data_IF_274667340888
#
_entry.id   IF_274667340888
#
_cell.length_a   1.000
_cell.length_b   1.000
_cell.length_c   1.000
_cell.angle_alpha   90.00
_cell.angle_beta   90.00
_cell.angle_gamma   90.00
#
_symmetry.space_group_name_H-M   'P 1'
#
loop_
_entity.id
_entity.type
_entity.pdbx_description
1 polymer ?
#
# COMPACT_ATOMS: atom_id res chain seq x y z
N UNK A 1 -7.73 -11.87 7.99
CA UNK A 1 -7.48 -11.09 7.21
C UNK A 1 -5.99 -11.35 6.63
N UNK A 2 -5.06 -12.07 6.00
CA UNK A 2 -4.13 -12.60 5.82
C UNK A 2 -2.94 -11.62 5.48
N UNK A 3 -1.80 -11.58 6.04
CA UNK A 3 -0.88 -10.65 5.90
C UNK A 3 -0.22 -11.31 4.40
N UNK A 4 0.22 -10.22 3.58
CA UNK A 4 0.68 -10.76 2.03
C UNK A 4 2.15 -9.62 2.15
N UNK A 5 2.37 -10.08 0.80
CA UNK A 5 4.08 -9.18 0.89
C UNK A 5 3.51 -8.53 -0.83
N UNK A 6 4.19 -7.56 -1.03
CA UNK A 6 4.80 -6.87 -2.01
C UNK A 6 5.42 -6.40 -2.34
N UNK A 7 6.22 -6.19 -3.97
CA UNK A 7 7.70 -6.03 -4.22
C UNK A 7 6.92 -4.69 -5.49
N UNK A 8 7.66 -3.47 -4.70
CA UNK A 8 7.50 -2.35 -5.19
C UNK A 8 8.78 -1.93 -5.84
N UNK A 9 8.45 -0.75 -7.15
CA UNK A 9 10.20 -0.41 -7.58
C UNK A 9 10.12 1.46 -7.18
N UNK A 10 11.08 1.63 -6.16
CA UNK A 10 11.52 3.07 -5.47
C UNK A 10 12.71 3.60 -6.42
N UNK A 11 12.46 4.23 -7.53
CA UNK A 11 13.63 5.04 -8.07
C UNK A 11 13.95 3.02 -9.19
N UNK A 12 15.46 3.24 -9.06
CA UNK A 12 15.87 2.09 -9.64
C UNK A 12 15.86 0.50 -8.61
N UNK A 13 15.52 0.78 -7.43
CA UNK A 13 15.21 -0.23 -6.46
C UNK A 13 14.21 -0.68 -6.14
N UNK A 14 14.16 -2.53 -6.39
CA UNK A 14 13.19 -3.38 -5.62
C UNK A 14 12.90 -3.21 -4.37
N UNK A 15 12.19 -2.89 -3.61
CA UNK A 15 11.82 -2.85 -2.34
C UNK A 15 10.60 -3.69 -1.85
N UNK A 16 10.62 -4.50 -0.81
CA UNK A 16 9.49 -5.23 -0.05
C UNK A 16 8.79 -4.79 0.37
N UNK A 17 7.66 -4.42 1.00
CA UNK A 17 6.83 -4.73 2.08
C UNK A 17 6.02 -5.23 2.03
N UNK A 18 5.86 -6.14 3.79
CA UNK A 18 5.08 -6.55 4.24
C UNK A 18 3.69 -5.76 4.79
N UNK A 19 2.70 -6.46 4.21
CA UNK A 19 1.25 -5.79 4.34
C UNK A 19 0.22 -6.30 5.52
N UNK A 20 -0.24 -5.78 6.33
CA UNK A 20 -1.20 -6.46 6.97
C UNK A 20 -2.54 -5.60 6.86
N UNK A 21 -3.72 -6.36 6.46
CA UNK A 21 -4.95 -5.42 6.22
C UNK A 21 -5.46 -5.67 7.79
N UNK A 22 -6.24 -4.27 8.55
CA UNK A 22 -6.88 -4.04 9.36
C UNK A 22 -8.48 -4.00 9.14
N UNK A 23 -8.57 -3.97 7.98
CA UNK A 23 -10.06 -3.84 7.61
C UNK A 23 -10.33 -2.11 7.68
N UNK A 24 -11.54 -2.03 6.55
CA UNK A 24 -12.08 -0.36 6.57
C UNK A 24 -10.94 0.49 5.79
N UNK A 25 -10.74 -0.71 4.81
CA UNK A 25 -9.62 -0.18 3.82
C UNK A 25 -8.13 0.45 4.71
N UNK A 26 -7.96 0.15 5.76
CA UNK A 26 -6.26 0.31 6.40
C UNK A 26 -5.75 -0.97 6.37
N UNK A 27 -4.50 -0.78 5.85
CA UNK A 27 -3.08 -0.91 5.99
C UNK A 27 -2.40 -1.07 6.93
N UNK A 28 -1.86 -1.56 7.35
CA UNK A 28 -0.31 -1.33 8.15
C UNK A 28 0.56 -2.46 7.20
N UNK A 29 2.31 -1.15 7.22
CA UNK A 29 3.20 -1.57 6.30
C UNK A 29 4.16 -1.95 7.68
N UNK A 30 5.17 -3.17 7.10
CA UNK A 30 6.14 -3.26 7.81
C UNK A 30 7.26 -3.71 6.73
N UNK A 31 8.97 -3.42 7.53
CA UNK A 31 9.79 -3.46 6.48
C UNK A 31 10.91 -4.39 8.04
N UNK A 32 11.57 -5.22 7.06
CA UNK A 32 12.38 -5.99 8.13
C UNK A 32 11.74 -6.64 9.42
N UNK A 33 10.47 -6.38 9.51
CA UNK A 33 9.75 -7.04 10.73
C UNK A 33 9.13 -5.88 11.91
N UNK A 34 9.35 -4.40 11.37
CA UNK A 34 9.57 -3.22 12.02
C UNK A 34 8.07 -2.59 11.02
N UNK A 35 6.89 -1.75 11.95
CA UNK A 35 6.03 -1.44 11.56
C UNK A 35 6.30 0.05 10.92
N UNK A 36 6.43 0.17 9.89
CA UNK A 36 6.51 1.51 9.57
C UNK A 36 5.33 2.50 8.81
N UNK A 37 4.38 1.97 9.58
CA UNK A 37 3.13 3.42 9.70
C UNK A 37 2.11 2.27 8.53
N UNK A 38 0.94 3.21 8.52
CA UNK A 38 -0.43 2.66 8.56
C UNK A 38 -0.89 3.60 7.32
N UNK A 39 -1.59 2.79 6.07
CA UNK A 39 -2.21 3.79 4.92
C UNK A 39 -3.87 3.56 5.07
N UNK A 40 -4.67 4.66 4.63
CA UNK A 40 -6.20 4.03 4.54
C UNK A 40 -5.88 4.45 2.98
N UNK A 41 -6.49 3.20 2.01
CA UNK A 41 -7.19 3.81 0.63
C UNK A 41 -8.53 4.04 0.62
N UNK A 42 -9.09 5.30 0.10
CA UNK A 42 -9.83 5.64 -0.08
C UNK A 42 -11.09 5.02 -1.48
N UNK A 43 -12.29 4.84 -0.95
CA UNK A 43 -12.95 4.52 -2.82
C UNK A 43 -12.69 5.40 -3.73
N UNK A 44 -11.95 6.93 -3.75
CA UNK A 44 -11.68 7.66 -4.54
C UNK A 44 -10.18 7.52 -4.75
N UNK A 45 -9.59 6.60 -4.43
CA UNK A 45 -7.96 6.43 -5.02
C UNK A 45 -7.07 7.21 -4.49
N UNK A 46 -7.20 7.91 -3.54
CA UNK A 46 -6.16 8.54 -3.01
C UNK A 46 -5.87 7.70 -1.36
N UNK A 47 -4.32 7.42 -1.76
CA UNK A 47 -3.71 7.40 -0.42
C UNK A 47 -3.30 8.52 0.66
N UNK A 48 -4.02 7.48 1.64
CA UNK A 48 -3.92 9.17 3.04
C UNK A 48 -2.89 8.17 4.09
N UNK A 49 -1.52 8.84 4.41
CA UNK A 49 -1.33 8.35 5.83
C UNK A 49 -1.86 8.30 6.92
N UNK A 50 -2.54 7.60 7.53
CA UNK A 50 -3.65 7.95 8.76
C UNK A 50 -2.76 8.37 9.73
N UNK A 51 -1.61 7.61 10.11
CA UNK A 51 -0.82 7.68 11.47
C UNK A 51 0.40 7.59 11.48
N UNK A 52 0.62 7.75 12.55
CA UNK A 52 2.65 8.00 13.04
C UNK A 52 3.27 7.51 12.40
N UNK A 53 4.44 8.14 12.10
CA UNK A 53 5.65 7.61 11.77
C UNK A 53 5.56 7.32 10.42
N UNK A 54 5.22 8.52 9.28
CA UNK A 54 5.29 8.69 7.81
C UNK A 54 6.79 8.61 7.25
N UNK A 55 7.62 8.14 7.94
CA UNK A 55 9.03 7.73 6.99
C UNK A 55 8.88 7.06 5.54
N UNK A 56 8.00 6.77 5.06
CA UNK A 56 7.64 6.54 3.89
C UNK A 56 7.84 8.27 2.84
N UNK A 57 8.30 8.33 1.92
CA UNK A 57 8.42 9.29 1.09
C UNK A 57 6.78 9.34 -0.03
N UNK A 58 6.79 9.88 -0.38
CA UNK A 58 5.06 9.99 -1.62
C UNK A 58 5.44 9.45 -2.41
N UNK A 59 6.66 8.85 -3.24
CA UNK A 59 6.79 7.86 -4.23
C UNK A 59 6.69 6.45 -3.71
N UNK A 60 6.91 6.55 -2.11
CA UNK A 60 6.71 5.16 -2.30
C UNK A 60 5.41 4.35 -1.51
N UNK A 61 4.46 5.73 -0.72
CA UNK A 61 3.30 5.93 -0.60
C UNK A 61 2.21 5.06 -1.78
N UNK A 62 2.99 5.83 -3.28
CA UNK A 62 1.99 5.76 -4.29
C UNK A 62 2.13 4.36 -4.47
N UNK A 63 3.82 3.76 -4.82
CA UNK A 63 3.75 2.43 -5.56
C UNK A 63 3.29 1.33 -4.53
N UNK A 64 3.65 1.67 -2.97
CA UNK A 64 3.02 0.40 -1.73
C UNK A 64 1.01 1.11 -2.13
N UNK A 65 0.62 1.40 -2.72
CA UNK A 65 -0.83 1.67 -3.21
C UNK A 65 -1.03 0.53 -3.89
N UNK A 66 -0.36 1.21 -5.65
CA UNK A 66 -0.48 -0.03 -6.43
C UNK A 66 -0.37 -1.28 -6.52
N UNK A 67 0.94 -1.51 -5.45
CA UNK A 67 0.78 -2.83 -5.01
C UNK A 67 -0.12 -3.60 -4.52
N UNK A 68 -0.82 -2.98 -3.69
CA UNK A 68 -2.13 -3.03 -2.35
C UNK A 68 -3.25 -3.23 -3.60
N UNK A 69 -3.19 -2.31 -4.42
CA UNK A 69 -4.67 -2.48 -5.31
C UNK A 69 -4.91 -3.39 -6.54
N UNK A 70 -3.55 -3.68 -7.08
CA UNK A 70 -3.04 -5.04 -8.03
C UNK A 70 -2.88 -6.61 -7.09
N UNK A 71 -2.72 -6.32 -6.01
CA UNK A 71 -2.64 -7.51 -5.34
C UNK A 71 -4.71 -7.81 -5.10
N UNK A 72 -4.55 -7.34 -4.20
CA UNK A 72 -6.34 -7.17 -3.93
C UNK A 72 -7.58 -7.03 -5.10
N UNK A 73 -7.17 -7.29 -5.96
CA UNK A 73 -7.09 -7.36 -7.34
C UNK A 73 -8.66 -6.09 -7.63
N UNK A 74 -8.19 -4.58 -6.90
CA UNK A 74 -9.14 -3.51 -7.09
C UNK A 74 -9.03 -3.31 -8.42
N UNK A 75 -9.46 -4.20 -9.60
CA UNK A 75 -9.96 -3.99 -10.70
C UNK A 75 -10.55 -2.22 -11.02
N UNK A 76 -10.03 -1.34 -11.08
CA UNK A 76 -10.84 -0.29 -11.96
C UNK A 76 -11.03 -1.33 -13.04
N UNK A 77 -12.39 -1.34 -13.01
CA UNK A 77 -13.06 -1.75 -14.39
C UNK A 77 -12.93 -1.07 -15.37
N UNK A 78 -11.99 -1.73 -16.39
CA UNK A 78 -11.99 -1.28 -18.14
C UNK A 78 -13.55 -1.60 -18.35
N UNK A 79 -14.08 -0.43 -17.98
CA UNK A 79 -15.22 0.08 -18.70
C UNK A 79 -14.81 0.39 -19.62
N UNK A 80 -14.39 -0.15 -20.84
CA UNK A 80 -14.40 0.47 -22.03
C UNK A 80 -16.33 -0.12 -22.61
N UNK A 81 -17.37 0.90 -22.78
CA UNK A 81 -17.95 0.84 -23.51
C UNK A 81 -17.93 2.07 -23.77
#
# INVERSE_FOLDING_TARGET
MEQFRIEVAIGDQGRFYDIKPLGNARYEIYVEGETIGTILLDEKDHAHCESQGCELDIPALHAIREGIQYHEQWNHGMGHS
#
